data_IF_880585015559
#
_entry.id   IF_880585015559
#
_cell.length_a   1.000
_cell.length_b   1.000
_cell.length_c   1.000
_cell.angle_alpha   90.00
_cell.angle_beta   90.00
_cell.angle_gamma   90.00
#
_symmetry.space_group_name_H-M   'P 1'
#
loop_
_entity.id
_entity.type
_entity.pdbx_description
1 polymer ?
#
# COMPACT_ATOMS: atom_id res chain seq x y z
N UNK A 1 58.98 51.70 -1.39
CA UNK A 1 58.38 50.21 -1.49
C UNK A 1 56.86 50.21 -1.86
N UNK A 2 56.66 49.68 -3.21
CA UNK A 2 54.98 49.58 -3.88
C UNK A 2 54.56 48.43 -3.44
N UNK A 3 53.38 47.62 -1.97
CA UNK A 3 52.84 46.25 -2.02
C UNK A 3 51.76 46.55 -2.94
N UNK A 4 51.53 45.97 -3.77
CA UNK A 4 50.22 45.52 -4.99
C UNK A 4 49.42 44.91 -4.04
N UNK A 5 48.07 45.47 -3.62
CA UNK A 5 46.97 44.85 -3.16
C UNK A 5 46.28 44.16 -4.72
N UNK A 6 46.29 42.66 -4.37
CA UNK A 6 45.24 42.19 -5.53
C UNK A 6 43.89 42.15 -5.24
N UNK A 7 42.93 42.49 -5.92
CA UNK A 7 41.76 42.00 -5.45
C UNK A 7 41.16 40.72 -5.76
N UNK A 8 40.63 40.13 -4.46
CA UNK A 8 39.75 39.01 -3.68
C UNK A 8 38.76 38.90 -4.88
N UNK A 9 38.47 38.55 -6.36
CA UNK A 9 36.91 38.26 -6.85
C UNK A 9 37.12 37.05 -7.59
N UNK A 10 37.01 35.86 -7.22
CA UNK A 10 36.62 34.62 -7.90
C UNK A 10 36.49 33.63 -6.86
N UNK A 11 35.17 33.20 -6.21
CA UNK A 11 34.60 32.27 -5.57
C UNK A 11 33.26 32.36 -5.63
N UNK A 12 32.25 32.92 -6.52
CA UNK A 12 30.72 32.91 -6.50
C UNK A 12 30.46 32.69 -7.88
N UNK A 13 31.12 32.18 -8.85
CA UNK A 13 30.72 31.67 -10.15
C UNK A 13 30.45 29.77 -10.24
N UNK A 14 30.67 28.94 -9.66
CA UNK A 14 30.31 28.03 -9.35
C UNK A 14 29.51 27.24 -8.72
N UNK A 15 28.56 27.82 -7.88
CA UNK A 15 27.67 27.61 -7.07
C UNK A 15 26.60 27.58 -8.05
N UNK A 16 25.78 28.35 -8.95
CA UNK A 16 24.98 28.54 -10.09
C UNK A 16 24.42 27.09 -10.69
N UNK A 17 25.52 26.77 -11.11
CA UNK A 17 25.13 25.55 -12.17
C UNK A 17 25.29 24.22 -11.49
N UNK A 18 25.61 24.19 -10.18
CA UNK A 18 24.73 22.96 -9.36
C UNK A 18 23.66 23.22 -8.81
N UNK A 19 23.11 24.18 -8.14
CA UNK A 19 21.84 24.46 -8.02
C UNK A 19 20.55 24.26 -8.82
N UNK A 20 20.94 24.78 -10.23
CA UNK A 20 20.30 23.98 -11.49
C UNK A 20 20.18 22.98 -12.05
N UNK A 21 21.12 22.02 -11.97
CA UNK A 21 21.37 20.42 -11.71
C UNK A 21 20.86 20.03 -10.55
N UNK A 22 20.37 20.35 -9.66
CA UNK A 22 19.66 19.45 -8.09
C UNK A 22 18.38 19.62 -8.58
N UNK A 23 17.98 20.65 -9.12
CA UNK A 23 16.55 21.12 -9.55
C UNK A 23 15.74 20.08 -10.74
N UNK A 24 16.50 20.23 -11.94
CA UNK A 24 16.51 19.22 -13.02
C UNK A 24 16.18 17.49 -12.49
N UNK A 25 16.94 16.76 -11.36
CA UNK A 25 17.30 15.42 -10.78
C UNK A 25 15.89 15.53 -9.98
N UNK A 26 15.40 15.98 -9.50
CA UNK A 26 14.11 16.56 -8.65
C UNK A 26 12.55 16.28 -9.64
N UNK A 27 12.45 16.74 -10.66
CA UNK A 27 11.53 16.54 -11.55
C UNK A 27 11.67 15.59 -12.63
N UNK A 28 12.61 14.87 -12.38
CA UNK A 28 12.81 13.87 -13.28
C UNK A 28 12.55 12.47 -12.39
N UNK A 29 11.82 12.58 -11.40
CA UNK A 29 11.69 11.59 -10.31
C UNK A 29 10.03 11.09 -9.87
N UNK A 30 9.38 11.55 -10.83
CA UNK A 30 7.70 11.28 -11.09
C UNK A 30 7.33 9.93 -11.36
N UNK A 31 7.57 8.76 -10.77
CA UNK A 31 7.85 7.76 -10.96
C UNK A 31 5.84 7.49 -10.79
N UNK A 32 5.61 7.21 -11.53
CA UNK A 32 4.16 6.77 -12.07
C UNK A 32 3.83 5.72 -11.14
N UNK A 33 2.99 6.05 -10.20
CA UNK A 33 2.08 5.69 -8.97
C UNK A 33 1.46 4.55 -9.88
N UNK A 34 1.62 3.09 -9.75
CA UNK A 34 0.08 2.29 -9.99
C UNK A 34 -1.08 2.84 -9.32
N UNK A 35 -2.91 2.81 -10.32
CA UNK A 35 -3.82 3.41 -10.06
C UNK A 35 -4.14 2.56 -8.75
N UNK A 36 -4.71 2.54 -8.08
CA UNK A 36 -5.48 2.15 -6.99
C UNK A 36 -6.63 2.10 -6.55
N UNK A 37 -7.49 1.27 -6.52
CA UNK A 37 -9.17 0.43 -6.23
C UNK A 37 -9.41 1.54 -4.69
N UNK A 38 -10.22 2.36 -4.77
CA UNK A 38 -10.45 3.60 -3.92
C UNK A 38 -11.39 3.08 -3.02
N UNK A 39 -11.91 1.93 -2.91
CA UNK A 39 -12.86 1.47 -1.84
C UNK A 39 -12.20 0.46 -0.86
N UNK A 40 -11.33 -0.61 -1.61
CA UNK A 40 -10.89 -1.76 -1.20
C UNK A 40 -9.41 -2.02 -1.17
N UNK A 41 -9.33 -2.88 0.40
CA UNK A 41 -7.90 -3.49 0.99
C UNK A 41 -7.55 -4.41 1.12
N UNK A 42 -6.63 -5.53 0.59
CA UNK A 42 -6.32 -6.44 1.20
C UNK A 42 -5.88 -6.43 2.73
N UNK A 43 -6.29 -7.39 3.29
CA UNK A 43 -5.90 -7.58 5.08
C UNK A 43 -5.78 -9.07 5.46
N UNK A 44 -4.40 -9.67 5.93
CA UNK A 44 -4.13 -10.93 6.36
C UNK A 44 -4.16 -10.90 7.50
N UNK A 45 -4.46 -11.37 8.44
CA UNK A 45 -5.12 -11.50 9.88
C UNK A 45 -4.03 -12.86 10.32
N UNK A 46 -3.32 -12.42 11.42
CA UNK A 46 -2.52 -13.73 12.32
C UNK A 46 -3.40 -14.67 12.86
N UNK A 47 -2.45 -15.79 12.70
CA UNK A 47 -2.91 -16.98 13.25
C UNK A 47 -3.57 -17.25 14.32
N UNK A 48 -2.90 -16.12 15.68
CA UNK A 48 -3.93 -15.92 16.84
C UNK A 48 -5.36 -15.69 16.83
N UNK A 49 -5.80 -15.14 15.59
CA UNK A 49 -6.57 -14.78 15.71
C UNK A 49 -7.65 -16.22 15.55
N UNK A 50 -9.25 -16.19 16.53
CA UNK A 50 -10.02 -17.40 16.18
C UNK A 50 -11.04 -17.04 14.86
N UNK A 51 -11.38 -18.46 13.88
CA UNK A 51 -11.41 -18.24 12.48
C UNK A 51 -13.15 -17.75 12.74
N UNK A 52 -13.92 -17.96 14.28
CA UNK A 52 -14.98 -17.42 14.24
C UNK A 52 -15.39 -16.33 14.41
N UNK A 53 -13.94 -15.36 15.10
CA UNK A 53 -14.19 -14.38 15.25
C UNK A 53 -14.28 -13.18 13.46
N UNK A 54 -13.45 -14.16 12.91
CA UNK A 54 -13.57 -13.43 11.09
C UNK A 54 -15.08 -14.22 10.59
N UNK A 55 -15.38 -15.09 11.06
CA UNK A 55 -16.77 -15.26 10.49
C UNK A 55 -17.75 -14.65 10.54
N UNK A 56 -17.74 -13.81 12.03
CA UNK A 56 -18.65 -12.77 12.30
C UNK A 56 -18.20 -11.70 11.46
N UNK A 57 -17.55 -11.21 11.20
CA UNK A 57 -16.55 -10.09 10.79
C UNK A 57 -17.29 -10.42 9.05
N UNK A 58 -17.31 -11.47 8.23
CA UNK A 58 -17.76 -11.34 7.01
C UNK A 58 -19.54 -11.76 6.53
N UNK A 59 -19.88 -12.11 8.37
CA UNK A 59 -21.55 -11.75 8.36
C UNK A 59 -21.77 -10.28 8.73
N UNK A 60 -21.36 -9.39 8.60
CA UNK A 60 -21.22 -8.19 9.42
C UNK A 60 -21.41 -7.92 10.84
N UNK A 61 -21.42 -8.95 11.59
CA UNK A 61 -21.66 -8.81 12.93
C UNK A 61 -20.12 -8.59 13.52
N UNK A 62 -19.74 -7.94 14.92
CA UNK A 62 -18.89 -7.63 15.27
C UNK A 62 -17.77 -8.85 15.74
N UNK A 63 -16.70 -8.96 15.58
CA UNK A 63 -15.61 -9.71 15.68
C UNK A 63 -15.30 -10.10 16.80
N UNK A 64 -15.76 -9.50 17.70
CA UNK A 64 -15.48 -9.33 19.67
C UNK A 64 -14.00 -9.00 19.74
N UNK A 65 -13.05 -8.82 19.30
CA UNK A 65 -11.82 -8.10 18.88
C UNK A 65 -11.76 -6.25 19.08
N UNK A 66 -11.61 -6.17 20.29
CA UNK A 66 -12.29 -4.95 20.31
C UNK A 66 -11.20 -3.34 19.45
N UNK A 67 -10.05 -3.67 18.82
CA UNK A 67 -9.55 -2.96 18.45
C UNK A 67 -9.71 -3.46 16.55
N UNK A 68 -10.03 -4.40 16.17
CA UNK A 68 -10.67 -4.55 14.98
C UNK A 68 -11.93 -4.08 14.58
N UNK A 69 -13.13 -3.98 15.75
CA UNK A 69 -14.49 -3.82 16.18
C UNK A 69 -14.44 -2.18 15.95
N UNK A 70 -13.46 -1.46 16.34
CA UNK A 70 -13.25 -0.03 16.58
C UNK A 70 -12.64 0.28 14.84
N UNK A 71 -11.83 -0.45 14.32
CA UNK A 71 -11.35 0.23 12.56
C UNK A 71 -12.39 -0.69 11.95
N UNK A 72 -13.30 -1.08 11.68
CA UNK A 72 -14.50 -1.72 11.04
C UNK A 72 -15.43 -0.16 11.45
N UNK A 73 -15.97 0.23 12.39
CA UNK A 73 -16.38 1.70 12.44
C UNK A 73 -16.30 2.43 12.25
N UNK A 74 -15.05 2.92 13.35
CA UNK A 74 -14.04 3.72 12.60
C UNK A 74 -14.21 4.08 10.75
N UNK A 75 -13.76 3.32 9.86
CA UNK A 75 -13.93 3.71 8.38
C UNK A 75 -15.01 3.21 7.49
N UNK A 76 -16.20 2.78 8.30
CA UNK A 76 -17.40 2.33 8.01
C UNK A 76 -17.15 1.27 7.33
N UNK A 77 -16.99 0.01 7.40
CA UNK A 77 -16.81 -1.31 6.41
C UNK A 77 -17.44 -1.63 5.95
N UNK A 78 -18.33 -1.62 4.88
CA UNK A 78 -19.05 -2.52 4.59
C UNK A 78 -19.04 -3.80 4.14
N UNK A 79 -18.23 -4.37 3.70
CA UNK A 79 -18.15 -5.63 3.50
C UNK A 79 -16.55 -6.33 3.96
N UNK A 80 -16.41 -7.43 4.64
CA UNK A 80 -15.23 -8.50 4.67
C UNK A 80 -15.55 -9.37 3.91
N UNK A 81 -15.10 -10.13 2.77
CA UNK A 81 -15.00 -11.22 2.17
C UNK A 81 -13.80 -12.11 1.81
N UNK A 82 -13.28 -13.01 2.06
CA UNK A 82 -12.32 -14.27 1.61
C UNK A 82 -11.78 -14.11 0.45
N UNK A 83 -10.58 -13.33 0.44
CA UNK A 83 -10.07 -13.75 -1.16
C UNK A 83 -9.64 -14.62 -1.83
N UNK A 84 -9.27 -15.54 -1.25
CA UNK A 84 -9.49 -17.09 -1.98
C UNK A 84 -10.28 -17.60 -1.23
N UNK A 85 -11.59 -17.85 -1.89
CA UNK A 85 -12.68 -18.23 -1.77
C UNK A 85 -12.59 -20.06 -1.44
N UNK A 86 -13.07 -20.84 -0.22
CA UNK A 86 -12.35 -22.06 0.00
C UNK A 86 -11.04 -22.59 0.53
N UNK A 87 -10.11 -21.85 0.53
CA UNK A 87 -9.29 -21.74 0.74
C UNK A 87 -9.02 -22.17 2.76
N UNK A 88 -8.44 -23.13 2.94
CA UNK A 88 -8.45 -24.06 4.52
C UNK A 88 -7.15 -23.54 4.95
N UNK A 89 -7.16 -23.25 5.93
CA UNK A 89 -5.85 -23.25 6.96
C UNK A 89 -4.78 -24.32 6.38
N UNK A 90 -3.45 -23.87 6.54
CA UNK A 90 -2.45 -25.25 5.89
C UNK A 90 -2.18 -25.96 7.10
N UNK A 91 -2.46 -27.17 6.69
CA UNK A 91 -2.24 -28.60 7.40
C UNK A 91 -0.40 -28.40 7.80
N UNK A 92 0.42 -28.09 7.14
CA UNK A 92 1.73 -27.86 7.19
C UNK A 92 2.29 -26.40 7.85
N UNK A 93 2.63 -26.09 8.73
CA UNK A 93 3.26 -24.99 8.82
C UNK A 93 4.31 -23.84 8.09
N UNK A 94 4.80 -24.89 7.06
CA UNK A 94 5.63 -24.11 6.05
C UNK A 94 4.75 -23.97 4.90
N UNK A 95 3.76 -24.17 4.60
CA UNK A 95 3.13 -23.91 3.18
C UNK A 95 2.29 -22.31 3.87
N UNK A 96 1.98 -21.68 2.84
CA UNK A 96 1.42 -20.26 3.10
C UNK A 96 0.09 -20.00 2.97
N UNK A 97 -0.52 -19.74 4.24
CA UNK A 97 -1.77 -19.67 4.36
C UNK A 97 -2.19 -18.76 3.60
N UNK A 98 -3.25 -19.01 2.94
CA UNK A 98 -4.19 -17.96 2.14
C UNK A 98 -5.54 -18.04 2.90
N UNK A 99 -5.63 -18.89 3.93
CA UNK A 99 -7.83 -19.06 4.42
C UNK A 99 -7.56 -17.69 4.83
N UNK A 100 -6.41 -16.95 5.43
CA UNK A 100 -6.64 -15.41 6.47
C UNK A 100 -6.19 -14.34 5.83
N UNK A 101 -6.76 -14.42 4.15
CA UNK A 101 -6.15 -13.38 3.84
C UNK A 101 -8.25 -12.75 2.91
N UNK A 102 -8.02 -11.30 3.35
CA UNK A 102 -9.87 -11.19 3.51
C UNK A 102 -9.55 -9.88 2.29
N UNK A 103 -10.33 -9.43 1.57
CA UNK A 103 -10.90 -8.23 1.10
C UNK A 103 -11.53 -7.08 2.24
N UNK A 104 -11.29 -6.08 2.34
CA UNK A 104 -12.19 -5.25 3.34
C UNK A 104 -12.92 -3.72 2.60
N UNK A 105 -14.24 -3.99 2.25
CA UNK A 105 -14.52 -2.63 1.47
C UNK A 105 -15.16 -1.58 2.28
N UNK A 106 -14.84 -0.62 2.50
CA UNK A 106 -15.19 0.37 3.46
C UNK A 106 -15.75 1.71 2.34
N UNK A 107 -15.86 2.97 2.97
CA UNK A 107 -16.62 3.73 2.47
C UNK A 107 -15.76 4.66 1.27
N UNK A 108 -16.03 5.52 0.09
CA UNK A 108 -14.84 6.42 -0.64
C UNK A 108 -14.79 7.39 -0.19
N UNK A 109 -15.00 7.59 1.04
CA UNK A 109 -14.48 8.81 2.13
C UNK A 109 -13.38 9.07 2.35
N UNK A 110 -12.68 7.49 2.57
CA UNK A 110 -11.24 7.34 3.39
C UNK A 110 -10.06 7.19 2.19
N UNK A 111 -9.11 7.32 2.72
CA UNK A 111 -7.92 7.59 1.90
C UNK A 111 -7.53 5.74 1.85
N UNK A 112 -7.13 4.96 0.65
CA UNK A 112 -7.10 3.60 0.55
C UNK A 112 -5.58 2.81 1.64
N UNK A 113 -4.79 4.33 1.38
CA UNK A 113 -3.15 4.49 1.63
C UNK A 113 -3.07 4.10 3.14
N UNK A 114 -4.06 5.12 3.71
CA UNK A 114 -4.58 5.82 5.51
C UNK A 114 -5.06 4.17 5.93
N UNK A 115 -6.19 3.73 5.51
CA UNK A 115 -6.88 2.98 5.79
C UNK A 115 -5.92 1.38 5.88
N UNK A 116 -5.28 0.88 5.00
CA UNK A 116 -4.07 -0.16 5.04
C UNK A 116 -3.20 0.44 5.52
N UNK A 117 -2.41 1.43 5.85
CA UNK A 117 -1.78 1.49 6.96
C UNK A 117 -2.02 1.45 8.63
N UNK A 118 -3.30 1.67 8.67
CA UNK A 118 -3.53 2.07 10.16
C UNK A 118 -4.09 0.56 10.16
N UNK A 119 -4.51 -0.07 9.13
CA UNK A 119 -5.24 -1.59 9.45
C UNK A 119 -3.83 -2.62 10.10
N UNK A 120 -3.05 -2.43 8.90
CA UNK A 120 -1.22 -2.72 9.59
C UNK A 120 -1.00 -2.71 10.44
N UNK A 121 -1.02 -1.83 11.59
CA UNK A 121 -0.70 -1.46 12.49
C UNK A 121 -1.75 -2.15 13.85
N UNK A 122 -2.46 -2.81 13.49
CA UNK A 122 -3.50 -3.58 14.46
C UNK A 122 -2.19 -4.92 14.63
N UNK A 123 -2.63 -5.09 16.12
CA UNK A 123 -1.64 -6.21 16.69
C UNK A 123 -2.29 -8.05 16.06
N UNK A 124 -3.47 -7.72 15.64
CA UNK A 124 -4.13 -9.18 15.33
C UNK A 124 -4.45 -9.29 13.33
N UNK A 125 -3.59 -7.73 13.11
CA UNK A 125 -3.21 -8.30 11.76
C UNK A 125 -1.59 -8.55 11.35
N UNK A 126 -1.39 -9.26 10.27
CA UNK A 126 -0.29 -9.71 10.37
C UNK A 126 0.21 -8.93 8.63
N UNK A 127 -0.58 -8.60 7.69
CA UNK A 127 -0.80 -7.53 7.37
C UNK A 127 -1.71 -6.53 6.42
N UNK A 128 -1.31 -5.49 5.99
CA UNK A 128 -2.67 -4.58 5.27
C UNK A 128 -2.08 -3.77 3.85
N UNK A 129 -2.72 -4.07 2.46
CA UNK A 129 -2.10 -3.28 1.73
C UNK A 129 -2.99 -3.05 0.87
N UNK A 130 -3.09 -1.73 -0.39
CA UNK A 130 -4.11 -1.54 -0.91
C UNK A 130 -3.88 -2.55 -2.49
N UNK A 131 -4.84 -2.77 -3.20
CA UNK A 131 -5.35 -3.30 -4.68
C UNK A 131 -4.79 -2.19 -5.55
N UNK A 132 -3.64 -2.89 -6.52
CA UNK A 132 -3.08 -1.64 -7.41
C UNK A 132 -3.43 -2.41 -8.80
N UNK A 133 -4.11 -1.82 -9.57
CA UNK A 133 -4.52 -1.17 -10.92
C UNK A 133 -3.30 -1.29 -11.87
N UNK A 134 -2.76 -2.37 -12.29
CA UNK A 134 -1.78 -2.28 -13.20
C UNK A 134 -2.30 -2.16 -15.23
N UNK A 135 -1.85 -1.52 -16.17
CA UNK A 135 -2.57 -1.36 -17.30
C UNK A 135 -1.15 -2.78 -17.88
N UNK A 136 -2.44 -3.35 -19.00
CA UNK A 136 -1.68 -4.28 -19.46
C UNK A 136 -1.53 -3.61 -21.05
N UNK A 137 -0.62 -3.55 -21.47
CA UNK A 137 0.00 -3.10 -22.56
C UNK A 137 -0.05 -4.30 -23.89
N UNK A 138 -1.41 -4.17 -24.68
CA UNK A 138 -0.94 -5.42 -25.54
C UNK A 138 -0.04 -4.86 -26.93
N UNK A 139 1.05 -6.20 -26.55
CA UNK A 139 1.86 -6.50 -27.60
C UNK A 139 1.10 -6.67 -28.99
N UNK A 140 0.75 -5.84 -29.83
CA UNK A 140 0.65 -6.38 -31.12
C UNK A 140 1.33 -7.56 -31.72
N UNK A 141 1.06 -8.51 -32.06
CA UNK A 141 1.92 -9.20 -32.92
C UNK A 141 1.91 -10.86 -32.51
N UNK A 142 1.13 -10.85 -31.55
CA UNK A 142 0.93 -12.67 -31.29
C UNK A 142 -0.62 -13.05 -32.71
N UNK A 143 0.24 -13.26 -34.19
CA UNK A 143 -0.43 -13.63 -34.44
C UNK A 143 -0.75 -15.86 -34.25
N UNK A 144 -2.16 -15.64 -33.98
CA UNK A 144 -2.73 -17.27 -33.54
C UNK A 144 -2.59 -18.06 -35.00
N UNK A 145 -2.09 -18.83 -35.41
CA UNK A 145 -1.76 -19.76 -36.78
C UNK A 145 -3.31 -20.34 -36.67
N UNK A 146 -4.20 -20.05 -37.20
CA UNK A 146 -5.51 -21.46 -37.19
C UNK A 146 -4.95 -22.65 -37.74
#
# INVERSE_FOLDING_TARGET
MRVAKRPLIFHSLLIIPFLLFVTTAMLAMERERPSVVGDTIIVKFKPSLELNSIIKMTQGKPSGILSIDRLIKRYRVKEVRQQFIGSKPPQNPNQPDLSRIYKVKFDLKFEPQEVARVFSEDPHVEYAQTIGIHRITLQEGVKYKE
#
